data_IF_338414019507
#
_entry.id   IF_338414019507
#
_cell.length_a   1.000
_cell.length_b   1.000
_cell.length_c   1.000
_cell.angle_alpha   90.00
_cell.angle_beta   90.00
_cell.angle_gamma   90.00
#
_symmetry.space_group_name_H-M   'P 1'
#
loop_
_entity.id
_entity.type
_entity.pdbx_description
1 polymer ?
#
# COMPACT_ATOMS: atom_id res chain seq x y z
N UNK A 1 9.01 -16.05 26.88
CA UNK A 1 9.01 -16.06 24.80
C UNK A 1 7.37 -16.70 25.36
N UNK A 2 6.15 -16.22 24.38
CA UNK A 2 5.71 -16.96 24.33
C UNK A 2 5.92 -17.83 22.66
N UNK A 3 5.47 -18.80 22.76
CA UNK A 3 5.55 -19.91 21.77
C UNK A 3 5.28 -19.81 20.28
N UNK A 4 5.91 -19.90 19.40
CA UNK A 4 5.39 -19.51 17.61
C UNK A 4 4.30 -19.71 17.71
N UNK A 5 3.38 -19.12 17.16
CA UNK A 5 2.24 -20.04 16.53
C UNK A 5 2.39 -21.08 15.55
N UNK A 6 1.63 -21.93 16.05
CA UNK A 6 1.26 -23.41 14.50
C UNK A 6 0.75 -23.01 13.65
N UNK A 7 0.81 -23.92 12.66
CA UNK A 7 -0.23 -23.71 11.38
C UNK A 7 -1.26 -24.08 11.45
N UNK A 8 -1.37 -25.10 12.93
CA UNK A 8 -3.16 -25.15 13.53
C UNK A 8 -3.43 -23.90 14.04
N UNK A 9 -2.56 -23.02 14.53
CA UNK A 9 -3.90 -21.88 15.66
C UNK A 9 -3.32 -21.17 14.04
N UNK A 10 -2.90 -20.83 13.30
CA UNK A 10 -3.98 -20.05 11.98
C UNK A 10 -4.86 -20.56 11.62
N UNK A 11 -5.31 -21.67 11.37
CA UNK A 11 -6.45 -22.85 11.03
C UNK A 11 -7.63 -22.26 12.13
N UNK A 12 -7.19 -21.59 12.99
CA UNK A 12 -8.24 -21.52 14.16
C UNK A 12 -8.98 -20.28 14.08
N UNK A 13 -9.12 -19.80 13.50
CA UNK A 13 -9.27 -18.14 13.55
C UNK A 13 -10.93 -18.49 13.14
N UNK A 14 -11.10 -17.64 14.03
CA UNK A 14 -13.29 -17.41 14.13
C UNK A 14 -13.29 -16.37 14.16
N UNK A 15 -14.46 -15.76 13.55
CA UNK A 15 -14.84 -14.40 13.34
C UNK A 15 -15.64 -13.89 14.10
N UNK A 16 -15.93 -12.87 15.20
CA UNK A 16 -16.93 -13.02 16.08
C UNK A 16 -18.33 -12.75 15.44
N UNK A 17 -18.89 -13.19 16.40
CA UNK A 17 -20.62 -13.49 15.59
C UNK A 17 -21.17 -12.30 15.12
N UNK A 18 -20.95 -11.06 15.76
CA UNK A 18 -20.95 -9.79 15.40
C UNK A 18 -20.61 -8.95 14.27
N UNK A 19 -19.51 -10.33 13.60
CA UNK A 19 -19.53 -9.47 12.50
C UNK A 19 -19.28 -10.75 11.16
N UNK A 20 -19.96 -10.98 10.92
CA UNK A 20 -20.42 -11.63 9.96
C UNK A 20 -19.98 -11.37 8.71
N UNK A 21 -18.95 -12.46 8.09
CA UNK A 21 -18.43 -12.31 6.70
C UNK A 21 -17.39 -11.56 6.14
N UNK A 22 -16.86 -11.44 4.93
CA UNK A 22 -15.64 -10.16 5.17
C UNK A 22 -15.81 -9.00 4.85
N UNK A 23 -17.33 -8.50 3.94
CA UNK A 23 -17.08 -7.19 4.69
C UNK A 23 -17.95 -6.49 5.56
N UNK A 24 -17.99 -6.72 6.44
CA UNK A 24 -18.59 -6.74 7.95
C UNK A 24 -17.11 -6.68 8.72
N UNK A 25 -16.34 -7.58 8.21
CA UNK A 25 -14.69 -7.94 8.86
C UNK A 25 -13.99 -6.49 7.97
N UNK A 26 -14.20 -6.25 7.57
CA UNK A 26 -13.53 -4.79 6.70
C UNK A 26 -14.02 -3.66 6.78
N UNK A 27 -15.22 -3.50 6.48
CA UNK A 27 -16.05 -2.19 6.64
C UNK A 27 -15.99 -2.06 8.32
N UNK A 28 -16.25 -2.61 9.50
CA UNK A 28 -16.20 -1.95 10.79
C UNK A 28 -15.04 -1.66 11.17
N UNK A 29 -13.59 -2.48 10.67
CA UNK A 29 -12.61 -1.87 11.47
C UNK A 29 -12.09 -0.55 10.39
N UNK A 30 -12.62 -0.65 9.60
CA UNK A 30 -11.74 0.72 8.70
C UNK A 30 -12.67 2.34 9.25
N UNK A 31 -13.93 2.02 10.20
CA UNK A 31 -14.94 2.79 10.52
C UNK A 31 -14.90 3.50 11.87
N UNK A 32 -14.83 2.25 12.52
CA UNK A 32 -15.03 2.21 14.57
C UNK A 32 -13.89 1.24 15.30
N UNK A 33 -13.53 0.39 14.49
CA UNK A 33 -12.31 -0.04 15.16
C UNK A 33 -11.35 1.06 16.15
N UNK A 34 -11.16 0.56 17.48
CA UNK A 34 -10.26 1.48 17.95
C UNK A 34 -8.36 1.53 17.01
N UNK A 35 -7.83 2.61 16.81
CA UNK A 35 -6.51 2.55 15.99
C UNK A 35 -5.23 2.13 16.50
N UNK A 36 -5.25 2.81 17.49
CA UNK A 36 -4.48 2.65 18.58
C UNK A 36 -4.84 2.69 20.03
N UNK A 37 -3.65 1.90 21.30
CA UNK A 37 -3.97 1.95 22.61
C UNK A 37 -2.83 3.14 23.31
N UNK A 38 -1.84 3.17 22.25
CA UNK A 38 -1.06 4.44 23.05
C UNK A 38 -1.20 5.65 22.68
N UNK A 39 -0.53 6.94 22.70
CA UNK A 39 -1.10 7.96 21.90
C UNK A 39 -0.65 8.27 20.53
N UNK A 40 -1.70 8.89 19.80
CA UNK A 40 -1.77 9.01 18.48
C UNK A 40 -0.47 8.85 17.70
N UNK A 41 0.04 8.21 16.72
CA UNK A 41 1.32 8.57 16.13
C UNK A 41 1.21 10.03 15.20
N UNK A 42 2.53 10.62 16.03
CA UNK A 42 2.72 11.93 14.94
C UNK A 42 3.93 11.91 14.13
N UNK A 43 3.90 12.18 13.09
CA UNK A 43 4.69 11.67 11.61
C UNK A 43 5.73 13.15 11.45
N UNK A 44 6.82 12.96 11.05
CA UNK A 44 7.69 13.34 10.16
C UNK A 44 8.15 13.04 8.78
N UNK A 45 7.69 13.70 7.99
CA UNK A 45 8.01 13.74 6.64
C UNK A 45 9.43 14.37 5.67
N UNK A 46 9.46 12.95 5.30
CA UNK A 46 10.78 13.02 4.18
C UNK A 46 10.56 13.16 2.73
N UNK A 47 10.82 14.24 1.95
CA UNK A 47 10.40 14.11 0.37
C UNK A 47 11.55 13.57 -0.27
N UNK A 48 11.57 12.74 -0.84
CA UNK A 48 12.31 11.89 -1.52
C UNK A 48 12.95 11.90 -2.65
N UNK A 49 13.49 12.48 -3.62
CA UNK A 49 13.44 12.50 -5.53
C UNK A 49 14.19 11.17 -5.84
N UNK A 50 13.07 10.63 -6.65
CA UNK A 50 12.98 9.47 -7.81
C UNK A 50 14.32 9.47 -8.48
N UNK A 51 14.62 8.12 -9.24
CA UNK A 51 15.41 8.20 -10.46
C UNK A 51 15.12 9.17 -11.37
N UNK A 52 13.85 9.08 -11.57
CA UNK A 52 12.84 10.01 -12.52
C UNK A 52 12.83 11.25 -12.53
N UNK A 53 13.35 12.02 -11.67
CA UNK A 53 13.30 13.45 -11.07
C UNK A 53 12.13 13.45 -10.70
N UNK A 54 11.03 12.56 -9.92
CA UNK A 54 9.77 12.81 -9.44
C UNK A 54 10.01 12.93 -7.71
N UNK A 55 9.19 12.33 -7.01
CA UNK A 55 9.36 12.59 -5.91
C UNK A 55 8.25 11.42 -5.28
N UNK A 56 8.72 10.68 -4.23
CA UNK A 56 7.75 10.42 -3.26
C UNK A 56 7.77 10.99 -1.55
N UNK A 57 6.78 10.75 -0.68
CA UNK A 57 7.26 11.10 0.50
C UNK A 57 7.43 10.02 1.54
N UNK A 58 7.90 9.83 2.57
CA UNK A 58 8.14 9.09 3.62
C UNK A 58 7.58 9.72 5.03
N UNK A 59 6.90 8.97 5.30
CA UNK A 59 6.42 9.55 6.79
C UNK A 59 7.15 8.62 7.80
N UNK A 60 7.74 9.12 8.68
CA UNK A 60 8.31 8.34 10.12
C UNK A 60 7.42 8.77 11.13
N UNK A 61 7.25 7.86 11.93
CA UNK A 61 6.61 7.55 13.19
C UNK A 61 7.40 8.30 14.30
N UNK A 62 7.12 9.36 14.57
CA UNK A 62 8.34 10.24 15.87
C UNK A 62 8.00 8.85 17.26
N UNK A 63 9.05 7.96 17.26
CA UNK A 63 8.61 7.13 18.58
C UNK A 63 9.93 7.16 18.82
N UNK A 64 10.02 6.68 20.20
CA UNK A 64 11.09 6.56 21.18
C UNK A 64 11.64 5.44 21.70
N UNK A 65 12.49 5.32 20.24
CA UNK A 65 13.20 3.85 19.70
C UNK A 65 15.07 4.01 19.73
N UNK A 66 15.08 2.62 20.10
CA UNK A 66 16.38 3.03 19.96
C UNK A 66 17.18 3.24 18.80
N UNK A 67 18.29 3.42 18.53
CA UNK A 67 18.80 4.18 17.40
C UNK A 67 19.07 2.67 16.67
N UNK A 68 19.72 1.53 16.92
CA UNK A 68 19.50 0.99 15.99
C UNK A 68 18.29 -0.34 16.14
N UNK A 69 17.18 -0.06 16.55
CA UNK A 69 16.15 -0.90 16.64
C UNK A 69 15.47 -1.26 15.20
N UNK A 70 15.42 -2.44 15.01
CA UNK A 70 14.68 -2.61 13.36
C UNK A 70 13.61 -1.94 12.76
N UNK A 71 13.97 -1.35 11.81
CA UNK A 71 12.72 -1.22 11.16
C UNK A 71 11.67 -1.62 10.25
N UNK A 72 10.37 -1.04 10.56
CA UNK A 72 9.44 -1.57 9.76
C UNK A 72 8.97 -0.54 8.76
N UNK A 73 9.47 -0.98 7.64
CA UNK A 73 8.23 -0.46 6.91
C UNK A 73 7.42 -1.02 6.24
N UNK A 74 6.11 -0.13 6.00
CA UNK A 74 4.52 -0.55 5.31
C UNK A 74 4.26 0.50 4.48
N UNK A 75 4.17 -0.66 3.54
CA UNK A 75 3.30 -0.36 1.85
C UNK A 75 2.22 -0.09 1.98
N UNK A 76 1.23 1.01 1.64
CA UNK A 76 0.18 0.75 1.94
C UNK A 76 -1.30 0.12 0.84
N UNK A 77 -2.03 0.01 1.27
CA UNK A 77 -2.74 -0.30 -0.11
C UNK A 77 -3.49 0.72 -0.76
N UNK A 78 -4.44 0.54 -1.90
CA UNK A 78 -4.86 1.51 -2.94
C UNK A 78 -5.59 2.34 -2.06
N UNK A 79 -5.54 4.04 -2.09
CA UNK A 79 -5.45 5.26 -1.70
C UNK A 79 -4.80 5.48 -0.47
N UNK A 80 -4.28 4.45 0.09
CA UNK A 80 -3.57 4.27 1.46
C UNK A 80 -3.02 5.61 1.67
N UNK A 81 -2.85 5.56 3.03
CA UNK A 81 -1.29 6.73 3.43
C UNK A 81 -0.86 6.14 4.95
N UNK A 82 -0.27 7.26 5.33
CA UNK A 82 -0.07 7.20 6.85
C UNK A 82 -0.91 6.98 8.16
N UNK A 83 -1.71 8.02 7.44
CA UNK A 83 -3.40 8.35 7.96
C UNK A 83 -3.92 6.89 8.00
N UNK A 84 -4.01 6.16 7.27
CA UNK A 84 -4.85 4.97 7.33
C UNK A 84 -4.61 4.09 8.25
N UNK A 85 -5.87 3.48 9.04
CA UNK A 85 -6.51 3.05 9.90
C UNK A 85 -5.50 1.71 10.63
N UNK A 86 -5.17 0.97 8.95
CA UNK A 86 -3.73 -0.06 9.57
C UNK A 86 -2.71 0.29 9.93
N UNK A 87 -2.14 1.84 8.98
CA UNK A 87 -0.82 2.78 9.29
C UNK A 87 -0.52 3.03 10.94
N UNK A 88 -1.75 3.53 11.22
CA UNK A 88 -1.67 3.77 12.61
C UNK A 88 -1.84 2.96 13.47
N UNK A 89 -2.12 1.74 13.40
CA UNK A 89 -2.37 0.45 14.40
C UNK A 89 -1.13 -0.05 14.03
N UNK A 90 -0.60 0.35 13.34
CA UNK A 90 1.06 -0.56 12.74
C UNK A 90 2.14 0.14 13.23
N UNK A 91 1.66 1.61 13.69
CA UNK A 91 2.51 2.71 14.17
C UNK A 91 2.58 2.15 15.54
N UNK A 92 0.93 2.20 16.40
CA UNK A 92 0.90 1.80 17.89
C UNK A 92 1.81 0.14 18.26
N UNK A 93 1.65 -0.71 17.45
CA UNK A 93 2.43 -1.72 17.36
C UNK A 93 3.80 -1.58 17.52
N UNK A 94 4.50 -0.72 16.16
CA UNK A 94 5.72 -0.77 16.46
C UNK A 94 6.56 0.11 18.05
N UNK A 95 5.80 1.03 18.35
CA UNK A 95 6.33 1.66 19.58
C UNK A 95 5.74 1.06 20.91
N UNK A 96 4.82 0.27 20.71
CA UNK A 96 4.93 -0.74 21.47
C UNK A 96 5.97 -1.78 21.87
N UNK A 97 6.64 -2.67 20.79
CA UNK A 97 7.57 -3.24 20.32
C UNK A 97 8.74 -2.88 20.26
N UNK A 98 9.03 -1.28 20.61
CA UNK A 98 10.10 -0.48 20.57
C UNK A 98 11.45 -0.79 19.31
N UNK A 99 10.11 -0.35 18.00
CA UNK A 99 10.91 -0.41 16.84
C UNK A 99 10.82 0.55 16.06
N UNK A 100 11.26 1.21 15.59
CA UNK A 100 11.25 1.98 14.22
C UNK A 100 10.12 1.94 13.46
N UNK A 101 9.58 3.05 12.55
CA UNK A 101 8.55 2.75 11.64
C UNK A 101 8.06 3.62 10.66
N UNK A 102 8.38 3.27 9.35
CA UNK A 102 8.02 4.54 8.46
C UNK A 102 7.24 4.03 7.46
N UNK A 103 6.19 4.93 6.71
CA UNK A 103 5.55 4.45 5.20
C UNK A 103 6.21 5.55 4.11
N UNK A 104 6.38 4.72 3.29
CA UNK A 104 6.54 5.35 1.94
C UNK A 104 5.20 5.45 0.94
N UNK A 105 4.86 6.48 0.88
CA UNK A 105 3.38 6.93 0.12
C UNK A 105 4.06 6.59 -1.46
N UNK A 106 3.05 5.83 -1.81
CA UNK A 106 3.27 5.49 -3.48
C UNK A 106 2.67 7.04 -4.09
N UNK A 107 3.18 7.33 -5.31
CA UNK A 107 2.92 8.30 -6.21
C UNK A 107 1.64 9.18 -5.91
N UNK A 108 1.82 10.19 -5.56
CA UNK A 108 0.47 10.86 -5.83
C UNK A 108 -0.49 10.94 -4.30
N UNK A 109 -0.01 10.08 -3.62
CA UNK A 109 -0.86 9.03 -2.32
C UNK A 109 -0.43 10.09 -0.79
N UNK A 110 0.69 11.37 -0.92
CA UNK A 110 1.07 11.78 0.22
C UNK A 110 -0.01 13.23 0.38
N UNK A 111 -0.68 13.51 -0.27
CA UNK A 111 -1.82 14.42 -0.31
C UNK A 111 -1.16 15.43 -1.68
N UNK A 112 0.14 15.28 -2.03
CA UNK A 112 0.36 15.82 -3.56
C UNK A 112 0.59 14.85 -4.61
N UNK A 113 0.47 15.36 -5.61
CA UNK A 113 0.13 14.68 -6.71
C UNK A 113 1.94 14.65 -7.58
N UNK A 114 2.15 13.86 -7.87
CA UNK A 114 3.49 13.66 -8.07
C UNK A 114 3.98 14.13 -9.55
N UNK A 115 5.21 14.27 -10.03
CA UNK A 115 5.46 15.03 -11.43
C UNK A 115 5.16 14.43 -12.70
N UNK A 116 5.43 13.42 -12.80
CA UNK A 116 6.09 12.28 -13.37
C UNK A 116 4.87 12.18 -14.36
N UNK A 117 4.45 11.74 -15.44
CA UNK A 117 3.40 11.14 -16.13
C UNK A 117 3.33 9.66 -15.74
N UNK A 118 3.69 9.43 -14.58
CA UNK A 118 3.48 8.06 -13.88
C UNK A 118 2.62 7.94 -12.82
N UNK A 119 1.70 6.89 -12.56
CA UNK A 119 1.25 6.53 -11.09
C UNK A 119 1.90 5.23 -10.86
N UNK A 120 1.46 4.95 -9.39
CA UNK A 120 1.84 3.57 -9.02
C UNK A 120 0.95 2.51 -9.47
N UNK A 121 0.91 1.37 -9.13
CA UNK A 121 0.07 0.29 -9.66
C UNK A 121 0.52 -1.11 -8.44
N UNK A 122 -0.06 -2.22 -8.99
CA UNK A 122 0.08 -3.35 -8.28
C UNK A 122 1.51 -4.15 -8.14
N UNK A 123 2.26 -4.12 -9.63
CA UNK A 123 3.38 -4.72 -9.90
C UNK A 123 4.16 -4.11 -10.08
N UNK A 124 4.37 -2.64 -9.25
CA UNK A 124 5.65 -1.48 -9.06
C UNK A 124 6.52 -1.81 -8.38
N UNK A 125 7.49 -3.28 -8.49
CA UNK A 125 8.36 -3.74 -7.83
C UNK A 125 9.77 -3.32 -8.02
N UNK A 126 9.90 -2.29 -9.23
CA UNK A 126 11.35 -1.40 -8.86
C UNK A 126 11.17 -0.27 -8.73
N UNK A 127 10.06 0.38 -7.89
CA UNK A 127 9.66 1.25 -6.81
C UNK A 127 9.71 0.82 -5.61
N UNK A 128 9.79 -0.29 -5.38
CA UNK A 128 9.75 -1.00 -4.07
C UNK A 128 10.94 -1.49 -3.39
N UNK A 129 11.71 -2.20 -4.83
CA UNK A 129 13.39 -2.22 -5.11
C UNK A 129 13.72 -0.59 -4.31
N UNK A 130 13.91 0.22 -5.22
CA UNK A 130 14.68 1.36 -4.78
C UNK A 130 14.29 2.02 -3.74
N UNK A 131 12.89 1.87 -2.69
CA UNK A 131 12.50 2.65 -1.33
C UNK A 131 13.41 1.75 -0.68
N UNK A 132 13.65 0.32 -0.69
CA UNK A 132 13.66 -0.58 0.44
C UNK A 132 15.75 -0.33 0.21
N UNK A 133 15.81 0.06 -0.60
CA UNK A 133 17.24 -0.25 -1.30
C UNK A 133 17.85 1.02 -0.38
N UNK A 134 17.23 1.90 -0.33
CA UNK A 134 17.90 3.70 0.01
C UNK A 134 17.64 3.70 2.07
N UNK A 135 16.60 3.18 1.85
CA UNK A 135 16.73 2.31 3.69
C UNK A 135 17.66 1.45 4.23
N UNK A 136 17.97 0.51 3.92
CA UNK A 136 18.91 -0.33 3.87
C UNK A 136 20.74 0.74 3.55
N UNK A 137 20.76 1.42 2.78
CA UNK A 137 22.07 2.00 2.54
C UNK A 137 22.20 3.10 3.51
N UNK A 138 20.90 4.10 3.74
CA UNK A 138 21.19 4.73 4.80
C UNK A 138 21.70 4.25 6.07
N UNK A 139 21.38 3.13 6.82
CA UNK A 139 21.73 3.04 7.70
C UNK A 139 21.93 0.43 7.86
N UNK A 140 22.58 0.79 7.03
CA UNK A 140 23.42 -0.93 6.68
C UNK A 140 23.58 -2.00 7.85
N UNK A 141 23.72 -1.10 8.87
CA UNK A 141 23.42 -2.48 10.29
C UNK A 141 22.11 -2.29 10.78
N UNK A 142 20.95 -1.71 10.09
CA UNK A 142 19.90 -1.51 11.15
C UNK A 142 19.18 -2.88 10.68
N UNK A 143 18.33 -3.80 11.23
CA UNK A 143 17.51 -4.76 10.16
C UNK A 143 16.13 -4.18 9.82
N UNK A 144 15.84 -4.35 8.17
CA UNK A 144 14.66 -3.90 8.13
C UNK A 144 13.69 -5.03 7.74
N UNK A 145 12.46 -4.50 8.04
CA UNK A 145 11.02 -5.76 7.80
C UNK A 145 10.31 -4.76 6.87
N UNK A 146 9.67 -5.64 5.88
CA UNK A 146 8.91 -4.73 5.28
C UNK A 146 7.45 -5.56 5.54
N UNK A 147 6.05 -4.60 5.41
CA UNK A 147 4.98 -5.85 5.47
C UNK A 147 4.21 -4.24 4.34
N UNK A 148 3.45 -4.97 3.66
CA UNK A 148 2.69 -4.74 2.70
C UNK A 148 1.40 -5.31 2.91
N UNK A 149 0.13 -4.16 2.55
CA UNK A 149 -1.19 -4.20 2.90
C UNK A 149 -1.84 -3.84 1.63
N UNK A 150 -2.59 -5.21 1.42
CA UNK A 150 -3.55 -4.77 0.00
C UNK A 150 -2.63 -4.84 -1.27
N UNK A 151 -2.81 -3.80 -2.21
CA UNK A 151 -2.07 -3.48 -3.36
C UNK A 151 -0.74 -3.54 -2.80
N UNK A 152 -0.41 -2.93 -1.76
CA UNK A 152 0.71 -2.66 -0.98
C UNK A 152 1.64 -3.68 -0.96
N UNK A 153 0.78 -4.72 -0.68
CA UNK A 153 1.51 -6.26 -0.51
C UNK A 153 1.67 -7.25 -1.77
N UNK A 154 0.68 -6.58 -2.47
CA UNK A 154 1.00 -7.95 -3.76
C UNK A 154 2.50 -7.08 -4.60
N UNK A 155 2.70 -5.62 -4.47
CA UNK A 155 3.54 -5.06 -5.20
C UNK A 155 5.08 -5.54 -3.93
N UNK A 156 4.82 -5.80 -2.98
CA UNK A 156 5.80 -6.21 -2.07
C UNK A 156 6.27 -8.01 -2.29
N UNK A 157 5.00 -8.69 -2.36
CA UNK A 157 5.09 -9.87 -2.97
C UNK A 157 5.86 -10.21 -4.54
N UNK A 158 5.29 -9.02 -5.18
CA UNK A 158 5.98 -9.21 -6.44
C UNK A 158 8.03 -9.16 -5.96
N UNK A 159 7.55 -7.38 -6.12
CA UNK A 159 9.39 -7.90 -5.49
C UNK A 159 10.16 -8.14 -5.11
N UNK A 160 9.86 -9.29 -3.70
CA UNK A 160 10.37 -10.62 -3.42
C UNK A 160 10.25 -11.93 -4.32
N UNK A 161 9.48 -11.83 -4.97
CA UNK A 161 9.49 -13.29 -5.96
C UNK A 161 10.75 -12.23 -7.28
N UNK A 162 10.77 -11.37 -7.57
CA UNK A 162 11.81 -10.89 -8.48
C UNK A 162 13.22 -10.84 -8.06
N UNK A 163 13.19 -10.79 -6.32
CA UNK A 163 14.76 -10.69 -6.07
C UNK A 163 15.06 -11.69 -5.86
N UNK A 164 14.16 -12.89 -5.28
CA UNK A 164 14.55 -13.97 -5.11
C UNK A 164 15.64 -14.10 -3.86
N UNK A 165 16.31 -14.55 -3.75
CA UNK A 165 17.27 -14.54 -2.56
C UNK A 165 18.47 -13.39 -2.12
N UNK A 166 18.39 -12.68 -3.46
CA UNK A 166 19.29 -11.15 -3.16
C UNK A 166 18.38 -10.51 -2.01
N UNK A 167 17.04 -10.77 -1.92
CA UNK A 167 16.20 -10.07 -1.09
C UNK A 167 16.52 -9.88 0.33
N UNK A 168 17.45 -10.66 0.64
CA UNK A 168 17.43 -11.21 2.17
C UNK A 168 19.00 -9.96 2.19
N UNK A 169 19.53 -9.85 1.64
CA UNK A 169 21.11 -8.44 1.34
C UNK A 169 20.14 -6.84 1.72
N UNK A 170 18.66 -7.09 1.52
CA UNK A 170 17.85 -5.60 1.51
C UNK A 170 17.31 -5.59 2.66
N UNK A 171 16.43 -6.76 3.26
CA UNK A 171 15.26 -7.16 4.15
C UNK A 171 15.33 -8.59 5.05
N UNK A 172 15.16 -8.15 6.15
CA UNK A 172 15.26 -9.84 6.81
C UNK A 172 14.02 -10.12 7.26
N UNK A 173 12.60 -9.80 6.58
CA UNK A 173 11.58 -10.96 6.94
C UNK A 173 10.26 -9.70 5.95
N UNK A 174 10.08 -10.32 5.14
CA UNK A 174 8.41 -9.56 4.53
C UNK A 174 6.96 -10.05 4.94
N UNK A 175 6.11 -9.37 5.32
CA UNK A 175 4.36 -10.02 5.53
C UNK A 175 3.57 -9.35 4.60
N UNK A 176 2.81 -10.26 4.10
CA UNK A 176 1.69 -9.39 2.64
C UNK A 176 0.50 -9.44 3.84
N UNK A 177 -0.20 -8.86 4.00
CA UNK A 177 -1.82 -8.61 4.59
C UNK A 177 -2.58 -8.34 3.56
N UNK A 178 -3.66 -9.28 3.49
CA UNK A 178 -4.99 -9.41 2.55
C UNK A 178 -4.59 -8.96 1.02
N UNK A 179 -3.44 -9.38 0.45
CA UNK A 179 -3.26 -8.98 -0.99
C UNK A 179 -3.74 -9.68 -1.35
N UNK A 180 -4.23 -9.26 -2.74
CA UNK A 180 -5.20 -10.07 -4.26
C UNK A 180 -3.57 -10.48 -4.75
N UNK A 181 -3.48 -11.76 -4.88
CA UNK A 181 -2.87 -12.63 -5.72
C UNK A 181 -3.31 -12.92 -6.90
N UNK A 182 -4.43 -12.93 -6.99
CA UNK A 182 -5.12 -13.31 -8.62
C UNK A 182 -5.68 -11.97 -8.85
N UNK A 183 -5.30 -11.05 -9.22
CA UNK A 183 -5.87 -9.40 -9.33
C UNK A 183 -6.94 -9.51 -10.27
N UNK A 184 -7.05 -10.15 -11.42
CA UNK A 184 -8.13 -10.07 -11.89
C UNK A 184 -9.40 -10.85 -11.89
N UNK A 185 -9.21 -11.95 -10.82
CA UNK A 185 -10.32 -12.82 -9.75
C UNK A 185 -10.77 -11.16 -8.83
N UNK A 186 -9.97 -10.85 -7.99
CA UNK A 186 -10.06 -9.89 -7.27
C UNK A 186 -11.00 -8.27 -7.58
N UNK A 187 -10.62 -7.75 -8.76
CA UNK A 187 -10.92 -6.68 -9.86
C UNK A 187 -12.79 -7.79 -10.07
N UNK A 188 -12.86 -8.34 -10.82
CA UNK A 188 -14.45 -9.00 -10.99
C UNK A 188 -14.79 -9.43 -9.50
N UNK A 189 -14.57 -9.25 -8.29
CA UNK A 189 -15.46 -9.78 -7.02
C UNK A 189 -15.52 -8.10 -6.36
N UNK A 190 -14.52 -7.28 -6.89
CA UNK A 190 -15.48 -6.04 -6.41
C UNK A 190 -16.33 -5.48 -7.33
N UNK A 191 -16.40 -5.49 -8.47
CA UNK A 191 -16.66 -5.07 -9.57
C UNK A 191 -18.26 -5.25 -9.35
N UNK A 192 -18.68 -6.38 -8.18
CA UNK A 192 -19.98 -6.70 -8.38
C UNK A 192 -20.67 -6.52 -6.97
N UNK A 193 -22.17 -6.60 -7.47
CA UNK A 193 -23.34 -6.72 -6.38
C UNK A 193 -23.11 -5.61 -4.88
N UNK A 194 -22.85 -5.98 -3.93
CA UNK A 194 -22.25 -5.00 -2.81
C UNK A 194 -21.25 -4.52 -3.15
N UNK A 195 -20.17 -5.28 -3.25
CA UNK A 195 -18.83 -5.17 -3.07
C UNK A 195 -18.75 -3.83 -4.39
N UNK A 196 -19.34 -3.45 -5.44
CA UNK A 196 -19.25 -2.78 -6.24
C UNK A 196 -19.79 -1.37 -6.11
N UNK A 197 -20.77 -1.21 -4.97
CA UNK A 197 -21.21 0.20 -4.24
C UNK A 197 -21.02 0.33 -3.15
N UNK A 198 -20.33 -0.33 -2.64
CA UNK A 198 -19.14 0.31 -1.96
C UNK A 198 -17.92 0.39 -2.05
N UNK A 199 -17.02 -0.79 -2.48
CA UNK A 199 -15.32 -0.59 -2.97
C UNK A 199 -14.98 0.58 -3.88
N UNK A 200 -15.82 -0.37 -5.07
CA UNK A 200 -15.64 0.38 -6.33
C UNK A 200 -15.87 1.34 -6.31
N UNK A 201 -17.11 1.92 -5.91
CA UNK A 201 -17.44 3.93 -6.07
C UNK A 201 -16.55 4.44 -4.92
N UNK A 202 -16.54 3.60 -3.53
CA UNK A 202 -15.43 4.34 -2.73
C UNK A 202 -13.38 4.73 -3.60
N UNK A 203 -13.22 3.99 -4.55
CA UNK A 203 -12.35 3.93 -5.00
C UNK A 203 -11.98 4.65 -6.22
N UNK A 204 -13.20 4.77 -7.01
CA UNK A 204 -13.30 5.15 -8.07
C UNK A 204 -13.68 7.11 -8.07
N UNK A 205 -14.15 7.34 -6.84
CA UNK A 205 -14.23 9.07 -6.05
C UNK A 205 -13.11 9.20 -5.57
N UNK A 206 -12.05 8.74 -5.39
CA UNK A 206 -11.08 9.05 -5.05
C UNK A 206 -9.89 9.50 -6.26
N UNK A 207 -9.75 8.23 -7.12
CA UNK A 207 -8.55 8.02 -8.34
C UNK A 207 -9.20 8.67 -9.51
N UNK A 208 -10.48 8.88 -10.31
CA UNK A 208 -11.32 9.74 -11.19
C UNK A 208 -10.63 11.66 -10.58
N UNK A 209 -10.07 11.70 -9.31
CA UNK A 209 -10.41 13.53 -9.67
C UNK A 209 -8.32 13.31 -9.71
N UNK A 210 -7.73 12.56 -9.16
CA UNK A 210 -6.39 12.31 -9.09
C UNK A 210 -6.04 12.15 -11.06
N UNK A 211 -6.44 11.24 -11.66
CA UNK A 211 -6.81 10.99 -12.98
C UNK A 211 -6.40 12.21 -13.58
N UNK A 212 -7.47 12.47 -13.06
CA UNK A 212 -7.80 14.09 -13.95
C UNK A 212 -6.95 15.63 -14.10
N UNK A 213 -6.47 15.65 -12.81
CA UNK A 213 -5.55 16.43 -12.21
C UNK A 213 -4.45 16.03 -13.14
N UNK A 214 -3.63 14.63 -12.96
CA UNK A 214 -2.89 13.97 -13.55
C UNK A 214 -2.87 14.51 -15.65
N UNK A 215 -3.87 14.31 -15.97
CA UNK A 215 -4.44 14.72 -17.39
C UNK A 215 -3.85 16.26 -17.34
N UNK A 216 -4.26 17.04 -16.51
CA UNK A 216 -4.64 18.34 -16.98
C UNK A 216 -2.78 18.97 -16.72
N UNK A 217 -1.93 18.01 -15.81
CA UNK A 217 -0.38 18.27 -15.43
C UNK A 217 -0.04 17.87 -17.11
N UNK A 218 0.15 16.67 -17.54
CA UNK A 218 -0.01 16.32 -19.02
C UNK A 218 -0.85 16.10 -19.90
N UNK A 219 -1.37 17.07 -20.67
CA UNK A 219 -2.31 16.96 -21.83
C UNK A 219 -2.18 15.97 -23.05
N UNK A 220 -2.89 15.20 -23.12
CA UNK A 220 -2.46 13.81 -24.01
C UNK A 220 -2.37 12.59 -23.40
N UNK A 221 -2.39 12.79 -22.23
CA UNK A 221 -1.88 11.64 -21.48
C UNK A 221 -3.00 10.34 -21.44
N UNK A 222 -4.30 10.41 -21.64
CA UNK A 222 -5.33 9.59 -22.12
C UNK A 222 -6.20 10.21 -22.47
N UNK A 223 -7.28 9.29 -22.32
CA UNK A 223 -8.76 10.15 -23.00
C UNK A 223 -10.10 10.29 -21.58
N UNK A 224 -9.59 11.76 -21.00
CA UNK A 224 -10.48 12.02 -19.99
C UNK A 224 -11.82 11.94 -20.12
N UNK A 225 -12.63 11.59 -21.22
CA UNK A 225 -13.90 12.13 -21.09
C UNK A 225 -14.29 10.40 -20.98
N UNK A 226 -13.40 9.48 -21.24
CA UNK A 226 -14.15 7.81 -21.47
C UNK A 226 -13.18 7.45 -19.45
N UNK A 227 -12.49 8.55 -19.24
CA UNK A 227 -12.19 7.74 -18.08
C UNK A 227 -13.51 8.73 -16.79
N UNK A 228 -13.96 9.66 -17.04
CA UNK A 228 -14.97 10.04 -16.23
C UNK A 228 -16.06 9.24 -16.49
N UNK A 229 -16.31 8.16 -17.78
CA UNK A 229 -17.47 7.72 -17.65
C UNK A 229 -17.17 6.51 -17.02
N UNK A 230 -16.36 5.98 -16.88
CA UNK A 230 -15.51 4.63 -15.84
C UNK A 230 -16.86 4.15 -14.86
N UNK A 231 -17.03 2.91 -14.80
CA UNK A 231 -18.04 2.60 -14.15
C UNK A 231 -17.28 1.46 -12.80
N UNK A 232 -16.28 1.06 -13.39
CA UNK A 232 -14.99 0.30 -12.36
C UNK A 232 -14.13 -0.13 -12.62
N UNK A 233 -12.75 -0.65 -11.39
CA UNK A 233 -11.79 -0.76 -11.98
C UNK A 233 -11.29 -0.93 -12.86
N UNK A 234 -11.68 -2.17 -13.54
CA UNK A 234 -11.37 -2.44 -14.70
C UNK A 234 -11.61 -1.56 -16.06
N UNK A 235 -12.55 -1.03 -16.28
CA UNK A 235 -12.12 0.39 -17.31
C UNK A 235 -11.51 1.25 -16.89
N UNK A 236 -11.16 1.87 -15.64
CA UNK A 236 -10.14 2.67 -15.18
C UNK A 236 -9.01 2.67 -15.29
N UNK A 237 -8.60 0.81 -15.39
CA UNK A 237 -7.59 0.64 -15.45
C UNK A 237 -6.82 0.46 -16.88
N UNK A 238 -7.53 0.09 -17.90
CA UNK A 238 -7.29 0.44 -19.19
C UNK A 238 -7.54 1.65 -19.94
N UNK A 239 -8.09 2.72 -18.80
CA UNK A 239 -7.58 3.95 -19.56
C UNK A 239 -6.75 4.84 -18.78
N UNK A 240 -6.06 4.52 -18.07
CA UNK A 240 -5.51 5.50 -17.26
C UNK A 240 -3.89 4.25 -17.18
N UNK A 241 -4.44 3.15 -15.43
CA UNK A 241 -3.22 2.50 -15.30
C UNK A 241 -2.19 2.01 -16.39
N UNK A 242 -3.07 1.29 -17.63
CA UNK A 242 -2.46 0.38 -18.81
C UNK A 242 -1.37 1.36 -19.46
N UNK A 243 -2.10 2.68 -20.13
CA UNK A 243 -1.47 3.69 -20.64
C UNK A 243 -0.11 4.22 -20.47
N UNK A 244 -0.53 4.18 -18.79
CA UNK A 244 0.87 5.35 -18.36
C UNK A 244 1.77 4.28 -17.84
N UNK A 245 1.88 2.86 -18.14
CA UNK A 245 2.73 1.90 -17.67
C UNK A 245 3.40 1.01 -19.05
N UNK A 246 2.52 1.70 -20.10
CA UNK A 246 2.96 0.50 -21.11
C UNK A 246 2.71 -0.94 -21.82
N UNK A 247 1.26 -1.43 -20.92
CA UNK A 247 0.73 -2.19 -20.41
C UNK A 247 -0.56 -2.37 -21.61
N UNK A 248 -0.59 -3.34 -22.92
CA UNK A 248 -1.52 -3.29 -23.78
C UNK A 248 -3.04 -2.91 -23.05
N UNK A 249 -3.32 -3.87 -22.39
CA UNK A 249 -4.70 -3.32 -21.51
C UNK A 249 -4.54 -4.39 -19.70
N UNK A 250 -5.44 -4.15 -19.09
CA UNK A 250 -5.86 -4.34 -17.47
C UNK A 250 -5.57 -5.91 -17.54
N UNK A 251 -5.47 -6.75 -18.55
CA UNK A 251 -4.63 -8.24 -18.47
C UNK A 251 -3.50 -8.31 -18.91
N UNK A 252 -3.10 -7.41 -19.39
CA UNK A 252 -1.29 -7.43 -19.54
C UNK A 252 -0.86 -7.25 -18.27
#
# INVERSE_FOLDING_TARGET
MKPEPTTADLQAYRAPWWLPGGNAQTIWPALWARRHFGPAPVWRRERWTTPDDDFIDVDRAVLDSHPQAPLLVLFHGLEGSSSSQYAVAFADFAAAQGLAFAVPHFRGCSGELNRAPRAYHSGDFEEIHWILRRFAEADPQRPLIAVGISLGGNALLRWAGEMGQSADATVRAVAAVCSPLDLAAGGHAIGRGFNRQVYTRMFLNSMKPKALRKLAQHPGLFDGEALRAARDLYQFDNLFTAPLHGFRDTQD
#
